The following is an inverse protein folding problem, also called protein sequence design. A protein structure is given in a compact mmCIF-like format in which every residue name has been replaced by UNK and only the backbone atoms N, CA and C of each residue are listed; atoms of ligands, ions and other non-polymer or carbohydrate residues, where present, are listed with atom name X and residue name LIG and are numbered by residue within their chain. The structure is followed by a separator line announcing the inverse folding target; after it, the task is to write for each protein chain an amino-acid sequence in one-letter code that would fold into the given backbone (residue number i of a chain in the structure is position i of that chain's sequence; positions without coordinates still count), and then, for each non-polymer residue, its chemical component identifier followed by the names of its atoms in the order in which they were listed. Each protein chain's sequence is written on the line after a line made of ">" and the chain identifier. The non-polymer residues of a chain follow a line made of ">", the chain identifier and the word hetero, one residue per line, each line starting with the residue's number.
data_IF_625392896839
#
_entry.id   IF_625392896839
#
_cell.length_a   1.000
_cell.length_b   1.000
_cell.length_c   1.000
_cell.angle_alpha   90.00
_cell.angle_beta   90.00
_cell.angle_gamma   90.00
#
_symmetry.space_group_name_H-M   'P 1'
#
loop_
_entity.id
_entity.type
_entity.pdbx_description
1 polymer ?
#
# COMPACT_ATOMS: atom_id res chain seq x y z
N UNK A 1 31.68 -5.93 63.30
CA UNK A 1 32.17 -6.88 61.68
C UNK A 1 30.78 -6.98 61.22
N UNK A 2 30.15 -5.71 60.56
CA UNK A 2 30.48 -6.48 59.11
C UNK A 2 29.36 -7.60 59.15
N UNK A 3 28.07 -7.37 57.39
CA UNK A 3 27.92 -6.65 56.73
C UNK A 3 26.59 -7.77 56.14
N UNK A 4 25.11 -7.53 56.06
CA UNK A 4 24.45 -7.92 55.65
C UNK A 4 24.07 -7.40 53.91
N UNK A 5 24.82 -8.05 53.03
CA UNK A 5 24.52 -7.05 51.48
C UNK A 5 23.11 -7.60 51.33
N UNK A 6 21.77 -7.14 50.87
CA UNK A 6 20.70 -7.27 50.02
C UNK A 6 21.58 -7.29 48.83
N UNK A 7 20.83 -8.55 48.22
CA UNK A 7 21.09 -8.90 47.07
C UNK A 7 19.60 -9.35 46.12
N UNK A 8 19.04 -7.66 45.91
CA UNK A 8 17.94 -8.05 44.96
C UNK A 8 18.66 -8.42 43.88
N UNK A 9 17.68 -9.19 43.02
CA UNK A 9 17.61 -10.00 41.38
C UNK A 9 16.34 -8.52 40.78
N UNK A 10 16.98 -8.02 40.16
CA UNK A 10 16.27 -7.51 39.36
C UNK A 10 16.17 -7.92 37.78
N UNK A 11 14.34 -8.49 38.14
CA UNK A 11 13.66 -9.24 37.06
C UNK A 11 13.53 -8.10 36.20
N UNK A 12 14.40 -7.94 34.94
CA UNK A 12 14.27 -6.60 33.88
C UNK A 12 12.44 -7.12 33.41
N UNK A 13 11.81 -6.52 34.15
CA UNK A 13 10.46 -6.46 33.02
C UNK A 13 10.58 -6.53 31.07
N UNK A 14 9.48 -7.27 30.48
CA UNK A 14 9.85 -7.25 28.93
C UNK A 14 9.86 -5.27 28.59
N UNK A 15 11.26 -5.06 28.09
CA UNK A 15 10.65 -3.66 27.91
C UNK A 15 9.64 -3.35 26.63
N UNK A 16 8.76 -2.75 26.89
CA UNK A 16 7.60 -2.64 25.87
C UNK A 16 8.05 -1.35 25.27
N UNK A 17 8.57 -1.21 23.82
CA UNK A 17 9.00 -0.55 22.89
C UNK A 17 7.70 -0.28 22.60
N UNK A 18 7.55 1.06 22.75
CA UNK A 18 6.36 1.98 22.76
C UNK A 18 6.71 2.37 20.87
N UNK A 19 5.20 2.10 20.22
CA UNK A 19 5.09 1.93 18.52
C UNK A 19 5.09 3.46 18.12
N UNK A 20 5.75 4.02 17.63
CA UNK A 20 6.15 5.09 16.49
C UNK A 20 5.05 5.36 16.26
N UNK A 21 4.47 6.87 16.50
CA UNK A 21 3.13 7.27 15.84
C UNK A 21 2.93 6.58 14.31
N UNK A 22 2.21 6.06 13.40
CA UNK A 22 1.20 5.70 12.38
C UNK A 22 1.85 6.97 11.49
N UNK A 23 2.36 8.35 11.70
CA UNK A 23 2.21 9.78 11.09
C UNK A 23 3.11 10.23 10.87
N UNK A 24 4.31 9.82 11.77
CA UNK A 24 5.64 10.79 11.50
C UNK A 24 6.17 10.33 10.13
N UNK A 25 6.11 10.73 8.92
CA UNK A 25 6.77 11.31 7.62
C UNK A 25 7.43 9.85 7.97
N UNK A 26 6.75 8.58 7.67
CA UNK A 26 7.33 7.47 6.93
C UNK A 26 7.46 7.61 5.42
N UNK A 27 8.66 8.16 5.38
CA UNK A 27 9.36 7.63 3.82
C UNK A 27 9.76 6.09 3.43
N UNK A 28 8.65 5.21 3.26
CA UNK A 28 8.73 4.05 2.82
C UNK A 28 9.99 3.93 1.56
N UNK A 29 10.32 2.88 2.27
CA UNK A 29 11.72 2.63 1.73
C UNK A 29 11.75 1.31 1.24
N UNK A 30 12.40 1.25 0.20
CA UNK A 30 11.48 -0.14 -0.67
C UNK A 30 12.79 -1.21 -0.12
N UNK A 31 12.24 -2.16 0.76
CA UNK A 31 13.59 -3.08 1.32
C UNK A 31 14.29 -3.50 0.02
N UNK A 32 15.76 -3.88 0.27
CA UNK A 32 16.85 -4.18 -0.70
C UNK A 32 16.59 -5.94 -0.94
N UNK A 33 15.36 -5.94 -2.13
CA UNK A 33 15.02 -7.27 -2.45
C UNK A 33 14.47 -6.69 -3.86
N UNK A 34 14.84 -8.04 -4.64
CA UNK A 34 14.73 -8.00 -5.81
C UNK A 34 12.93 -8.02 -5.86
N UNK A 35 12.85 -7.50 -7.21
CA UNK A 35 11.18 -7.23 -7.34
C UNK A 35 10.15 -8.40 -7.73
N UNK A 36 11.14 -9.40 -8.31
CA UNK A 36 10.59 -10.52 -8.89
C UNK A 36 10.10 -11.62 -7.92
N UNK A 37 11.58 -11.96 -6.26
CA UNK A 37 11.22 -12.40 -5.03
C UNK A 37 10.22 -11.65 -4.86
N UNK A 38 9.92 -11.01 -4.32
CA UNK A 38 8.73 -9.87 -3.39
C UNK A 38 7.47 -10.16 -4.43
N UNK A 39 7.87 -10.27 -6.05
CA UNK A 39 5.94 -9.97 -6.32
C UNK A 39 5.88 -11.70 -6.03
N UNK A 40 6.68 -12.83 -6.30
CA UNK A 40 6.54 -14.42 -5.50
C UNK A 40 5.84 -14.53 -4.46
N UNK A 41 6.53 -14.03 -4.04
CA UNK A 41 5.75 -13.99 -2.03
C UNK A 41 4.83 -13.80 -1.90
N UNK A 42 4.59 -12.36 -2.17
CA UNK A 42 3.65 -11.82 -2.11
C UNK A 42 2.22 -11.75 -2.39
N UNK A 43 2.45 -12.47 -4.11
CA UNK A 43 1.48 -12.72 -4.78
C UNK A 43 0.73 -14.12 -4.83
N UNK A 44 1.60 -15.16 -4.77
CA UNK A 44 1.02 -16.64 -4.24
C UNK A 44 0.66 -17.28 -3.02
N UNK A 45 0.15 -16.61 -2.38
CA UNK A 45 0.13 -17.01 -0.91
C UNK A 45 -0.44 -15.87 -0.20
N UNK A 46 -1.84 -15.77 0.51
CA UNK A 46 -1.92 -15.12 1.42
C UNK A 46 -0.79 -14.94 2.77
N UNK A 47 -0.07 -14.27 3.01
CA UNK A 47 0.84 -14.48 4.31
C UNK A 47 0.30 -15.27 5.33
N UNK A 48 0.76 -15.65 6.40
CA UNK A 48 -0.42 -16.12 7.76
C UNK A 48 -0.96 -15.00 8.12
N UNK A 49 -2.22 -15.29 8.44
CA UNK A 49 -2.85 -13.87 9.40
C UNK A 49 -2.41 -14.10 11.02
N UNK A 50 -2.12 -13.15 11.90
CA UNK A 50 -1.46 -13.10 13.12
C UNK A 50 -2.93 -13.06 13.81
N UNK A 51 -2.35 -13.90 15.51
CA UNK A 51 -3.57 -14.58 15.73
C UNK A 51 -3.60 -13.37 17.06
N UNK A 52 -5.65 -13.22 16.81
CA UNK A 52 -6.01 -11.77 17.46
C UNK A 52 -6.90 -12.59 18.99
N UNK A 53 -6.57 -11.17 19.83
CA UNK A 53 -8.01 -11.21 20.87
C UNK A 53 -9.21 -11.13 20.54
N UNK A 54 -10.33 -11.90 20.35
CA UNK A 54 -11.39 -11.51 19.98
C UNK A 54 -12.35 -10.35 20.77
N UNK A 55 -11.94 -10.24 21.69
CA UNK A 55 -12.21 -9.19 22.98
C UNK A 55 -11.96 -7.54 22.51
N UNK A 56 -11.08 -7.60 21.21
CA UNK A 56 -10.36 -6.13 21.08
C UNK A 56 -10.29 -5.49 19.29
N UNK A 57 -10.48 -4.72 18.92
CA UNK A 57 -9.97 -4.18 17.72
C UNK A 57 -8.65 -4.21 17.44
N UNK A 58 -8.46 -4.68 15.99
CA UNK A 58 -6.65 -4.89 15.38
C UNK A 58 -6.60 -4.13 14.44
N UNK A 59 -5.20 -3.42 14.14
CA UNK A 59 -4.57 -2.87 12.93
C UNK A 59 -3.43 -4.18 12.26
N UNK A 60 -3.42 -4.43 11.04
CA UNK A 60 -2.48 -5.11 10.62
C UNK A 60 -1.73 -4.75 9.78
N UNK A 61 -0.55 -4.17 9.78
CA UNK A 61 0.39 -3.76 9.19
C UNK A 61 1.45 -4.72 8.54
N UNK A 62 1.62 -4.66 7.26
CA UNK A 62 2.50 -5.56 6.49
C UNK A 62 3.75 -5.16 6.62
N UNK A 63 4.77 -5.99 7.07
CA UNK A 63 6.49 -5.08 7.26
C UNK A 63 7.44 -6.12 6.31
N UNK A 64 8.21 -5.82 6.39
CA UNK A 64 9.18 -6.40 5.75
C UNK A 64 10.77 -6.49 6.56
N UNK A 65 11.49 -7.54 7.54
CA UNK A 65 12.53 -8.03 7.27
C UNK A 65 13.37 -8.76 6.82
N UNK A 66 14.70 -7.84 6.50
CA UNK A 66 15.94 -8.78 6.11
C UNK A 66 16.61 -9.94 7.31
N UNK A 67 16.11 -10.93 6.73
CA UNK A 67 16.70 -12.33 7.81
C UNK A 67 18.30 -13.12 7.17
N UNK A 68 19.75 -12.59 7.52
CA UNK A 68 20.75 -13.09 6.09
C UNK A 68 20.05 -12.08 4.93
N UNK A 69 20.16 -12.96 3.67
CA UNK A 69 19.96 -12.66 2.73
C UNK A 69 18.61 -12.19 2.03
N UNK A 70 17.48 -12.52 2.24
CA UNK A 70 16.25 -13.15 2.61
C UNK A 70 15.63 -12.41 2.95
N UNK A 71 14.30 -11.31 2.21
CA UNK A 71 13.39 -10.76 2.71
C UNK A 71 12.07 -11.79 3.34
N UNK A 72 11.87 -11.74 4.31
CA UNK A 72 10.50 -11.89 4.76
C UNK A 72 9.62 -11.18 5.37
N UNK A 73 8.59 -11.42 5.11
CA UNK A 73 6.65 -10.33 4.92
C UNK A 73 6.46 -10.90 5.99
N UNK A 74 5.37 -10.52 6.96
CA UNK A 74 4.47 -10.88 8.07
C UNK A 74 4.01 -9.79 8.85
N UNK A 75 2.69 -9.68 8.90
CA UNK A 75 2.05 -8.71 9.82
C UNK A 75 2.02 -8.57 11.04
N UNK A 76 2.39 -7.33 11.27
CA UNK A 76 2.46 -7.09 12.66
C UNK A 76 1.14 -6.57 13.20
N UNK A 77 0.49 -7.37 14.38
CA UNK A 77 -0.63 -6.53 14.95
C UNK A 77 -0.66 -5.51 15.81
N UNK A 78 -1.53 -4.54 16.15
CA UNK A 78 -1.45 -3.72 16.77
C UNK A 78 -2.77 -3.51 17.56
N UNK A 79 -3.41 -3.77 18.93
CA UNK A 79 -4.45 -3.33 19.24
C UNK A 79 -4.81 -1.88 18.79
N UNK A 80 -5.75 -1.43 19.08
CA UNK A 80 -6.34 -0.45 18.45
C UNK A 80 -8.03 0.22 19.26
N UNK A 81 -8.53 1.04 19.09
CA UNK A 81 -9.87 1.64 19.66
C UNK A 81 -9.78 2.67 18.24
N UNK A 82 -11.27 2.54 17.55
CA UNK A 82 -11.28 3.20 16.47
C UNK A 82 -13.07 3.48 16.03
N UNK A 83 -13.52 4.60 16.04
CA UNK A 83 -15.14 4.79 15.42
C UNK A 83 -15.04 5.04 14.44
N UNK A 84 -15.91 3.84 13.54
CA UNK A 84 -16.25 3.96 12.44
C UNK A 84 -17.57 4.29 11.83
N UNK A 85 -17.82 5.19 11.19
CA UNK A 85 -19.18 6.12 10.79
C UNK A 85 -20.33 5.54 9.51
N UNK A 86 -20.40 4.75 9.94
CA UNK A 86 -21.12 3.34 8.92
C UNK A 86 -22.37 4.52 7.99
N UNK A 87 -22.86 5.40 8.90
CA UNK A 87 -23.94 5.94 8.05
C UNK A 87 -24.01 6.97 7.67
N UNK A 88 -22.77 7.25 7.10
CA UNK A 88 -22.07 8.50 6.01
C UNK A 88 -21.09 7.91 5.32
N UNK A 89 -20.85 7.13 3.70
CA UNK A 89 -20.65 6.73 3.29
C UNK A 89 -19.50 7.80 2.37
N UNK A 90 -18.40 8.02 2.18
CA UNK A 90 -17.39 9.40 1.59
C UNK A 90 -17.13 9.00 0.08
N UNK A 91 -17.44 7.56 -0.20
CA UNK A 91 -16.84 7.42 -1.32
C UNK A 91 -17.49 5.68 -1.57
N UNK A 92 -17.84 5.27 -2.81
CA UNK A 92 -18.44 4.32 -3.61
C UNK A 92 -17.69 3.95 -4.26
N UNK A 93 -16.63 2.56 -4.80
CA UNK A 93 -15.98 2.37 -6.33
C UNK A 93 -15.89 0.45 -5.76
N UNK A 94 -16.25 0.09 -6.88
CA UNK A 94 -16.18 -1.53 -7.49
C UNK A 94 -16.60 -2.45 -5.91
N UNK A 95 -17.91 -1.92 -5.81
CA UNK A 95 -19.03 -2.59 -4.77
C UNK A 95 -18.26 -2.20 -3.21
N UNK A 96 -17.06 -1.45 -3.64
CA UNK A 96 -16.33 -1.41 -1.82
C UNK A 96 -16.84 0.10 -1.49
N UNK A 97 -17.57 0.14 -0.02
CA UNK A 97 -17.76 1.17 0.46
C UNK A 97 -16.85 1.96 1.80
N UNK A 98 -16.31 3.38 1.23
CA UNK A 98 -15.51 4.01 2.24
C UNK A 98 -16.27 5.04 3.12
N UNK A 99 -15.72 4.73 4.51
CA UNK A 99 -16.27 5.23 5.06
C UNK A 99 -15.19 6.59 6.09
N UNK A 100 -15.52 7.30 6.69
CA UNK A 100 -14.60 7.88 7.64
C UNK A 100 -14.69 7.43 8.67
N UNK A 101 -13.69 7.68 9.90
CA UNK A 101 -13.36 7.07 10.78
C UNK A 101 -12.27 7.54 11.74
N UNK A 102 -12.31 7.39 13.02
CA UNK A 102 -11.54 7.84 13.76
C UNK A 102 -10.88 6.74 14.84
N UNK A 103 -9.41 7.39 14.75
CA UNK A 103 -8.31 6.28 15.09
C UNK A 103 -7.90 7.01 16.68
N UNK A 104 -8.63 6.17 17.58
CA UNK A 104 -7.89 6.85 19.03
C UNK A 104 -6.59 6.51 19.29
N UNK A 105 -5.95 7.00 19.63
CA UNK A 105 -4.23 6.89 20.46
C UNK A 105 -4.12 6.20 21.34
N UNK A 106 -3.48 4.84 21.88
CA UNK A 106 -3.26 4.37 22.74
C UNK A 106 -2.93 4.90 23.91
N UNK A 107 -4.44 4.31 24.98
CA UNK A 107 -4.04 5.28 26.66
C UNK A 107 -4.69 6.76 26.75
N UNK A 108 -5.13 7.16 26.51
CA UNK A 108 -5.69 8.21 26.98
C UNK A 108 -5.47 9.37 27.30
N UNK A 109 -3.92 9.88 26.05
CA UNK A 109 -3.15 11.21 26.22
C UNK A 109 -4.44 11.44 25.12
N UNK A 110 -5.77 12.05 25.93
CA UNK A 110 -6.58 13.06 25.38
C UNK A 110 -5.81 14.49 24.81
N UNK A 111 -4.44 14.71 25.07
CA UNK A 111 -3.84 16.14 24.66
C UNK A 111 -3.26 15.73 23.06
N UNK A 112 -3.41 14.81 22.63
CA UNK A 112 -3.02 14.26 21.01
C UNK A 112 -3.82 14.07 20.31
N UNK A 113 -5.30 13.99 20.25
CA UNK A 113 -6.50 13.88 19.44
C UNK A 113 -6.45 12.67 18.80
N UNK A 114 -7.97 12.74 18.17
CA UNK A 114 -8.50 10.99 17.28
C UNK A 114 -7.53 12.03 16.01
N UNK A 115 -7.05 10.52 15.38
CA UNK A 115 -6.73 10.36 14.16
C UNK A 115 -7.78 10.70 12.83
N UNK A 116 -7.89 10.97 12.09
CA UNK A 116 -8.55 10.97 11.12
C UNK A 116 -7.77 10.12 10.42
N UNK A 117 -9.32 8.78 9.80
CA UNK A 117 -8.90 7.94 9.08
C UNK A 117 -10.17 7.63 7.91
N UNK A 118 -9.89 6.69 7.41
CA UNK A 118 -10.84 6.17 6.37
C UNK A 118 -10.94 4.80 6.17
N UNK A 119 -12.06 4.00 6.39
CA UNK A 119 -11.66 2.25 6.44
C UNK A 119 -13.28 2.17 4.84
N UNK A 120 -12.52 1.06 4.23
CA UNK A 120 -13.01 0.45 3.39
C UNK A 120 -13.62 -0.59 3.52
N UNK A 121 -14.99 -0.99 3.49
CA UNK A 121 -15.66 -2.34 3.22
C UNK A 121 -15.96 -3.05 2.26
N UNK A 122 -15.99 -4.29 2.12
CA UNK A 122 -16.22 -4.84 0.53
C UNK A 122 -17.32 -5.84 0.79
N UNK A 123 -18.48 -5.48 0.07
CA UNK A 123 -19.40 -6.23 0.22
C UNK A 123 -19.86 -7.64 0.23
N UNK A 124 -18.64 -8.22 -0.42
CA UNK A 124 -18.46 -9.81 -0.22
C UNK A 124 -17.35 -10.65 -0.13
N UNK A 125 -16.36 -9.33 0.91
CA UNK A 125 -14.69 -9.93 0.97
C UNK A 125 -14.45 -10.79 2.34
N UNK A 126 -13.86 -11.63 1.91
CA UNK A 126 -13.49 -12.67 3.42
C UNK A 126 -12.16 -11.87 3.90
N UNK A 127 -11.88 -12.14 5.28
CA UNK A 127 -10.58 -11.87 5.73
C UNK A 127 -9.23 -12.05 5.11
N UNK A 128 -9.05 -13.11 4.14
CA UNK A 128 -8.05 -13.65 3.37
C UNK A 128 -7.93 -12.26 2.24
N UNK A 129 -9.14 -11.91 1.54
CA UNK A 129 -9.04 -10.76 0.42
C UNK A 129 -8.81 -9.14 1.20
N UNK A 130 -8.42 -9.26 2.39
CA UNK A 130 -8.53 -8.00 3.22
C UNK A 130 -6.93 -7.67 3.04
N UNK A 131 -6.30 -9.08 3.36
CA UNK A 131 -4.60 -9.32 3.92
C UNK A 131 -4.10 -9.13 2.47
N UNK A 132 -4.60 -10.09 1.28
CA UNK A 132 -4.25 -9.95 -0.21
C UNK A 132 -4.29 -8.68 -0.85
N UNK A 133 -4.73 -7.70 -0.64
CA UNK A 133 -4.99 -6.29 -0.99
C UNK A 133 -4.33 -5.29 -0.20
N UNK A 134 -3.57 -5.75 0.89
CA UNK A 134 -2.46 -4.69 1.80
C UNK A 134 -1.30 -4.97 1.48
N UNK A 135 -1.08 -6.60 0.78
CA UNK A 135 0.20 -7.19 0.10
C UNK A 135 0.41 -6.81 -1.42
N UNK A 136 -0.87 -6.37 -2.39
CA UNK A 136 -0.89 -5.82 -3.46
C UNK A 136 -0.66 -4.14 -3.44
N UNK A 137 -1.25 -3.95 -2.15
CA UNK A 137 -0.75 -2.17 -2.35
C UNK A 137 0.57 -1.92 -1.35
N UNK A 138 1.28 -2.84 -0.85
CA UNK A 138 2.67 -2.91 -0.18
C UNK A 138 3.67 -3.17 -1.82
N UNK A 139 3.57 -4.47 -2.68
CA UNK A 139 3.95 -4.55 -3.60
C UNK A 139 4.40 -3.11 -4.56
N UNK A 140 2.94 -2.78 -4.88
CA UNK A 140 2.94 -1.79 -5.74
C UNK A 140 3.73 -0.27 -5.34
N UNK A 141 3.66 -0.06 -3.83
CA UNK A 141 4.46 1.03 -3.45
C UNK A 141 6.04 0.61 -3.42
N UNK A 142 6.33 -0.89 -3.00
CA UNK A 142 7.58 -1.10 -3.98
C UNK A 142 8.08 -0.72 -5.40
N UNK A 143 7.26 -0.93 -5.95
CA UNK A 143 7.55 -0.93 -7.64
C UNK A 143 7.66 0.51 -7.77
N UNK A 144 6.86 1.74 -6.74
CA UNK A 144 6.52 3.07 -7.19
C UNK A 144 8.08 3.41 -6.40
N UNK A 145 8.74 3.27 -5.46
CA UNK A 145 9.89 3.66 -5.09
C UNK A 145 11.28 3.23 -5.94
N UNK A 146 11.19 2.10 -6.65
CA UNK A 146 11.97 1.84 -7.66
C UNK A 146 12.28 2.25 -8.88
N UNK A 147 10.74 2.52 -9.26
CA UNK A 147 10.54 3.36 -10.10
C UNK A 147 11.04 5.18 -10.08
N UNK A 148 10.63 5.66 -8.63
CA UNK A 148 11.36 6.81 -8.47
C UNK A 148 12.94 7.10 -8.40
N UNK A 149 13.41 5.95 -7.37
CA UNK A 149 14.71 5.68 -7.77
C UNK A 149 15.79 5.34 -9.18
N UNK A 150 15.02 5.12 -9.68
CA UNK A 150 15.22 5.03 -11.70
C UNK A 150 15.19 6.33 -11.92
N UNK A 151 14.11 7.13 -11.75
CA UNK A 151 14.01 8.84 -12.33
C UNK A 151 15.44 9.53 -11.55
N UNK A 152 15.55 9.30 -10.18
CA UNK A 152 16.77 9.89 -9.28
C UNK A 152 18.06 9.51 -10.10
N UNK A 153 18.30 9.02 -10.75
CA UNK A 153 19.12 8.26 -11.87
C UNK A 153 19.77 9.19 -13.10
N UNK A 154 18.19 9.97 -13.25
CA UNK A 154 18.38 10.81 -14.66
C UNK A 154 17.94 11.88 -14.85
N UNK A 155 18.55 12.82 -13.02
CA UNK A 155 17.47 13.98 -12.99
C UNK A 155 17.70 15.37 -14.46
N UNK A 156 19.13 15.06 -14.89
CA UNK A 156 19.08 15.81 -15.90
C UNK A 156 18.65 15.99 -17.26
N UNK A 157 17.85 14.85 -17.04
CA UNK A 157 17.02 14.16 -17.91
C UNK A 157 15.34 14.95 -17.93
N UNK A 158 14.98 15.22 -16.36
CA UNK A 158 13.60 15.03 -15.70
C UNK A 158 13.13 16.64 -16.51
N UNK A 159 11.53 16.91 -16.28
CA UNK A 159 11.42 18.25 -16.42
C UNK A 159 11.27 18.08 -14.73
N UNK A 160 11.01 19.70 -14.50
CA UNK A 160 10.57 20.04 -12.97
C UNK A 160 9.40 19.54 -12.07
N UNK A 161 8.64 19.28 -13.55
CA UNK A 161 7.08 18.81 -12.65
C UNK A 161 7.98 17.28 -12.59
N UNK A 162 8.14 16.49 -13.49
CA UNK A 162 8.67 15.28 -13.15
C UNK A 162 9.22 14.55 -11.73
N UNK A 163 10.74 15.86 -12.05
CA UNK A 163 11.49 15.47 -10.85
C UNK A 163 10.82 15.25 -9.38
N UNK A 164 9.68 16.67 -9.77
CA UNK A 164 8.77 17.02 -8.51
C UNK A 164 8.26 15.58 -7.82
N UNK A 165 7.41 15.16 -8.83
CA UNK A 165 6.52 13.88 -8.69
C UNK A 165 7.59 12.22 -8.21
N UNK A 166 8.61 12.66 -9.24
CA UNK A 166 9.56 11.42 -8.62
C UNK A 166 10.13 11.45 -6.85
N UNK A 167 9.43 13.20 -6.51
CA UNK A 167 10.27 13.09 -4.43
C UNK A 167 8.99 12.48 -4.09
N UNK A 168 7.78 13.01 -4.15
CA UNK A 168 6.46 13.49 -3.61
C UNK A 168 5.40 12.47 -3.90
N UNK A 169 5.22 11.90 -5.38
CA UNK A 169 4.05 10.93 -4.98
C UNK A 169 4.30 9.73 -4.07
N UNK A 170 3.51 9.53 -3.92
CA UNK A 170 2.77 7.66 -2.71
C UNK A 170 2.15 7.52 -2.84
N UNK A 171 1.87 5.77 -2.27
CA UNK A 171 0.57 5.62 -2.20
C UNK A 171 -0.22 5.90 -0.42
N UNK A 172 -0.91 6.39 -0.33
CA UNK A 172 -1.55 6.26 1.05
C UNK A 172 -1.09 4.82 1.61
N UNK A 173 -0.57 4.86 2.70
CA UNK A 173 -0.59 3.39 4.22
C UNK A 173 -1.39 2.59 4.15
N UNK A 174 -1.49 1.34 3.85
CA UNK A 174 -2.65 0.62 4.00
C UNK A 174 -2.75 -0.29 4.68
N UNK A 175 -3.37 -0.81 5.48
CA UNK A 175 -3.48 -1.31 6.97
C UNK A 175 -4.87 -2.69 6.52
N UNK A 176 -5.18 -3.51 7.16
CA UNK A 176 -6.15 -4.48 7.74
C UNK A 176 -6.86 -4.31 8.98
N UNK A 177 -7.82 -3.65 9.36
CA UNK A 177 -8.49 -3.57 10.43
C UNK A 177 -9.34 -4.78 10.74
N UNK A 178 -9.21 -5.29 11.15
CA UNK A 178 -10.63 -6.46 12.38
C UNK A 178 -10.73 -5.63 13.33
N UNK A 179 -11.86 -5.33 13.04
CA UNK A 179 -13.05 -4.20 14.26
C UNK A 179 -14.03 -5.18 14.56
N UNK A 180 -13.94 -5.03 16.01
CA UNK A 180 -14.81 -5.84 17.08
C UNK A 180 -16.34 -4.89 16.68
N UNK A 181 -17.35 -5.59 16.47
CA UNK A 181 -18.34 -5.05 16.17
C UNK A 181 -19.11 -5.05 17.83
N UNK A 182 -20.32 -4.70 17.40
CA UNK A 182 -21.43 -4.50 18.80
C UNK A 182 -22.01 -6.38 19.03
N UNK A 183 -21.82 -7.07 18.51
CA UNK A 183 -22.22 -8.85 18.46
C UNK A 183 -20.91 -9.81 18.85
N UNK A 184 -19.78 -8.91 19.21
CA UNK A 184 -18.44 -9.07 19.35
C UNK A 184 -17.60 -10.50 18.54
N UNK A 185 -17.83 -10.27 17.23
CA UNK A 185 -17.42 -10.48 15.93
C UNK A 185 -16.35 -9.85 15.47
N UNK A 186 -15.58 -9.79 14.48
CA UNK A 186 -14.47 -8.78 13.63
C UNK A 186 -15.49 -8.50 12.43
N UNK A 187 -15.58 -7.09 12.29
CA UNK A 187 -15.97 -7.03 10.88
C UNK A 187 -14.56 -6.97 10.00
N UNK A 188 -14.13 -7.12 9.08
CA UNK A 188 -12.80 -6.52 8.49
C UNK A 188 -12.88 -5.07 7.08
N UNK A 189 -11.69 -4.69 7.77
CA UNK A 189 -11.64 -3.12 6.31
C UNK A 189 -10.62 -2.99 6.39
N UNK A 190 -10.16 -2.72 5.21
CA UNK A 190 -8.92 -1.90 4.92
C UNK A 190 -8.90 -0.35 5.21
N UNK A 191 -7.44 -0.07 6.44
CA UNK A 191 -7.77 1.10 6.86
C UNK A 191 -6.64 1.91 6.19
N UNK A 192 -6.94 3.36 6.22
CA UNK A 192 -5.87 4.22 5.27
C UNK A 192 -5.91 5.53 5.97
N UNK A 193 -4.86 6.73 5.45
CA UNK A 193 -4.96 8.29 6.42
C UNK A 193 -6.28 8.63 5.60
N UNK A 194 -6.91 10.07 5.96
CA UNK A 194 -7.83 10.37 5.55
C UNK A 194 -7.91 11.29 4.36
N UNK A 195 -8.07 10.99 3.11
CA UNK A 195 -7.76 11.93 1.60
C UNK A 195 -8.93 12.63 1.88
N UNK A 196 -8.34 14.29 1.69
CA UNK A 196 -9.32 15.44 1.23
C UNK A 196 -8.66 15.88 0.08
N UNK A 197 -9.66 16.36 -0.92
CA UNK A 197 -9.58 16.83 -2.25
C UNK A 197 -10.66 16.06 -3.11
N UNK A 198 -10.24 16.79 -4.43
CA UNK A 198 -10.81 16.21 -5.64
C UNK A 198 -10.39 14.45 -6.26
N UNK A 199 -10.73 13.66 -6.08
CA UNK A 199 -10.58 12.10 -6.97
C UNK A 199 -10.27 12.31 -7.71
N UNK A 200 -8.95 11.87 -8.88
CA UNK A 200 -8.63 11.96 -10.17
C UNK A 200 -8.75 10.49 -10.02
N UNK A 201 -8.62 9.88 -11.34
CA UNK A 201 -8.77 8.43 -11.96
C UNK A 201 -8.08 7.84 -12.93
N UNK A 202 -7.67 6.88 -13.48
CA UNK A 202 -7.01 6.82 -14.66
C UNK A 202 -7.99 5.27 -14.99
N UNK A 203 -7.57 5.47 -16.42
CA UNK A 203 -8.32 3.67 -16.49
C UNK A 203 -7.86 2.99 -16.17
N UNK A 204 -8.28 1.56 -15.83
CA UNK A 204 -8.36 0.46 -15.23
C UNK A 204 -8.61 -0.80 -16.57
N UNK A 205 -9.04 -0.39 -17.69
CA UNK A 205 -9.16 -1.20 -18.73
C UNK A 205 -8.51 -0.93 -20.38
N UNK A 206 -8.53 0.33 -19.79
CA UNK A 206 -7.75 0.68 -21.35
C UNK A 206 -6.17 1.80 -21.04
N UNK A 207 -4.77 1.41 -21.72
CA UNK A 207 -3.89 1.83 -21.80
C UNK A 207 -3.33 2.65 -22.75
N UNK A 208 -4.30 3.11 -23.37
CA UNK A 208 -4.06 4.42 -24.14
C UNK A 208 -3.47 5.93 -23.38
N UNK A 209 -2.65 6.00 -24.07
CA UNK A 209 -1.87 8.22 -24.01
C UNK A 209 -3.21 8.42 -22.76
N UNK A 210 -3.10 9.19 -21.95
CA UNK A 210 -3.89 9.98 -21.45
C UNK A 210 -4.07 11.66 -22.60
N UNK A 211 -5.47 11.90 -22.35
CA UNK A 211 -5.48 13.32 -23.03
C UNK A 211 -5.15 14.38 -22.67
N UNK A 212 -4.70 14.88 -22.87
CA UNK A 212 -3.74 16.37 -22.69
C UNK A 212 -2.81 15.92 -21.95
N UNK A 213 -1.95 17.36 -21.50
CA UNK A 213 -0.62 17.39 -21.09
C UNK A 213 -0.39 17.77 -19.35
N UNK A 214 -1.01 16.58 -18.99
CA UNK A 214 -1.13 16.62 -17.67
C UNK A 214 -0.15 15.86 -16.61
N UNK A 215 1.02 16.18 -16.10
CA UNK A 215 2.18 15.50 -15.94
C UNK A 215 1.55 14.34 -14.80
N UNK A 216 0.84 14.22 -14.15
CA UNK A 216 0.74 13.23 -13.08
C UNK A 216 0.13 11.73 -13.94
N UNK A 217 -0.51 12.52 -15.12
CA UNK A 217 -0.83 10.94 -15.98
C UNK A 217 -0.07 10.45 -16.75
N UNK A 218 1.14 11.59 -17.32
CA UNK A 218 2.09 10.83 -18.12
C UNK A 218 3.38 10.07 -16.50
N UNK A 219 3.04 10.48 -15.64
CA UNK A 219 3.74 9.60 -14.90
C UNK A 219 3.34 8.77 -14.41
N UNK A 220 2.37 8.46 -13.99
CA UNK A 220 1.36 6.98 -14.12
C UNK A 220 1.34 6.18 -15.16
N UNK A 221 1.26 6.40 -16.42
CA UNK A 221 1.45 6.02 -18.18
C UNK A 221 3.08 5.42 -18.24
N UNK A 222 4.36 6.17 -17.58
CA UNK A 222 5.33 5.52 -17.88
C UNK A 222 5.25 4.50 -16.15
N UNK A 223 5.08 5.54 -15.16
CA UNK A 223 5.24 3.92 -14.18
C UNK A 223 4.37 2.61 -14.35
N UNK A 224 3.05 2.65 -15.05
CA UNK A 224 2.62 1.18 -15.53
C UNK A 224 3.52 0.80 -16.20
N UNK A 225 4.46 1.48 -17.39
CA UNK A 225 5.14 0.73 -18.15
C UNK A 225 6.10 0.29 -17.74
N UNK A 226 6.60 0.84 -16.63
CA UNK A 226 7.98 0.83 -15.66
C UNK A 226 7.62 -0.61 -14.72
N UNK A 227 6.52 -0.80 -14.57
CA UNK A 227 5.91 -1.97 -13.66
C UNK A 227 6.04 -3.32 -14.72
N UNK A 228 5.73 -2.96 -15.96
CA UNK A 228 5.80 -4.45 -16.84
C UNK A 228 7.54 -4.79 -17.56
N UNK A 229 8.35 -3.79 -17.73
CA UNK A 229 9.41 -3.79 -17.94
C UNK A 229 10.58 -4.69 -16.68
N UNK A 230 10.19 -3.91 -15.84
CA UNK A 230 10.89 -4.39 -14.58
C UNK A 230 10.17 -5.48 -14.10
N UNK A 231 9.17 -5.99 -14.49
CA UNK A 231 8.50 -7.41 -13.70
C UNK A 231 8.92 -8.59 -15.44
N UNK A 232 9.48 -8.03 -15.61
CA UNK A 232 10.29 -8.77 -17.09
C UNK A 232 8.85 -9.32 -18.20
N UNK A 233 8.00 -8.58 -18.36
CA UNK A 233 6.77 -8.69 -19.10
C UNK A 233 6.06 -9.55 -17.95
N UNK A 234 5.59 -9.50 -17.09
CA UNK A 234 5.07 -10.44 -16.44
C UNK A 234 3.70 -9.36 -15.88
N UNK A 235 3.63 -8.84 -15.58
CA UNK A 235 2.83 -8.03 -14.55
C UNK A 235 2.78 -6.73 -14.89
N UNK A 236 1.60 -5.72 -15.11
CA UNK A 236 1.20 -4.24 -15.17
C UNK A 236 0.48 -3.59 -14.00
N UNK A 237 0.73 -2.53 -13.78
CA UNK A 237 -0.18 -1.63 -12.49
C UNK A 237 -0.85 -0.64 -13.34
N UNK A 238 -1.97 -0.28 -13.23
CA UNK A 238 -2.60 0.74 -13.76
C UNK A 238 -3.91 1.07 -12.88
N UNK A 239 -5.56 1.18 -13.22
CA UNK A 239 -6.35 2.04 -12.51
C UNK A 239 -6.53 2.59 -11.14
N UNK A 240 -5.53 3.37 -11.88
CA UNK A 240 -4.83 4.33 -10.24
C UNK A 240 -5.65 5.41 -9.99
N UNK A 241 -6.21 5.61 -8.71
CA UNK A 241 -7.36 6.74 -8.04
C UNK A 241 -6.20 7.28 -7.06
N UNK A 242 -6.55 9.15 -7.18
CA UNK A 242 -5.49 9.68 -6.75
C UNK A 242 -6.16 10.90 -6.10
N UNK A 243 -5.53 11.66 -4.77
CA UNK A 243 -5.46 13.06 -4.43
C UNK A 243 -4.46 13.78 -4.71
N UNK A 244 -4.46 14.91 -5.00
CA UNK A 244 -3.11 15.25 -4.80
C UNK A 244 -1.65 14.79 -5.86
N UNK A 245 -1.26 13.86 -4.38
CA UNK A 245 0.33 13.28 -5.03
C UNK A 245 0.08 12.30 -4.51
N UNK A 246 -0.99 11.82 -3.33
CA UNK A 246 -1.24 10.66 -3.36
C UNK A 246 -1.98 9.61 -3.37
N UNK A 247 -1.90 8.21 -4.19
CA UNK A 247 -2.36 7.89 -4.64
C UNK A 247 -2.76 6.71 -3.67
N UNK A 248 -3.96 6.02 -4.01
CA UNK A 248 -4.90 5.30 -2.83
C UNK A 248 -5.67 4.09 -3.34
N UNK A 249 -5.05 3.80 -4.53
CA UNK A 249 -5.73 2.41 -5.60
C UNK A 249 -5.33 2.26 -6.68
N UNK A 250 -5.25 1.12 -6.57
CA UNK A 250 -4.39 0.35 -7.99
C UNK A 250 -4.65 -1.07 -8.11
N UNK A 251 -4.74 -1.22 -9.60
CA UNK A 251 -4.68 -2.52 -10.00
C UNK A 251 -3.80 -3.00 -10.59
N UNK A 252 -3.15 -4.57 -9.68
CA UNK A 252 -2.39 -5.34 -10.58
C UNK A 252 -2.64 -6.15 -11.45
N UNK A 253 -2.61 -6.33 -12.97
CA UNK A 253 -2.71 -7.60 -14.16
C UNK A 253 -1.76 -8.23 -13.88
N UNK A 254 -1.61 -9.43 -13.41
CA UNK A 254 -0.33 -10.49 -13.86
C UNK A 254 -0.60 -11.66 -14.65
N UNK A 255 0.39 -12.07 -15.49
CA UNK A 255 0.44 -13.65 -16.03
C UNK A 255 0.11 -14.97 -14.87
N UNK A 256 0.84 -14.68 -13.65
CA UNK A 256 1.29 -16.40 -12.80
C UNK A 256 0.61 -15.93 -11.48
N UNK A 257 0.60 -14.89 -10.98
CA UNK A 257 0.10 -14.44 -9.42
C UNK A 257 -1.42 -14.22 -9.43
N UNK A 258 -2.70 -14.93 -8.53
CA UNK A 258 -3.77 -13.88 -8.75
C UNK A 258 -3.43 -12.93 -7.26
N UNK A 259 -3.79 -11.97 -7.46
CA UNK A 259 -3.71 -10.80 -6.97
C UNK A 259 -5.32 -10.87 -6.22
N UNK A 260 -5.35 -9.79 -4.98
CA UNK A 260 -6.92 -9.24 -5.06
C UNK A 260 -8.15 -9.03 -5.69
N UNK A 261 -7.22 -8.12 -6.64
CA UNK A 261 -8.21 -6.89 -7.56
C UNK A 261 -7.98 -7.97 -9.05
N UNK A 262 -7.38 -9.02 -9.18
CA UNK A 262 -6.87 -9.88 -10.11
C UNK A 262 -7.61 -10.08 -11.62
N UNK A 263 -9.00 -10.16 -11.53
CA UNK A 263 -10.00 -10.14 -12.57
C UNK A 263 -11.09 -9.30 -12.87
N UNK A 264 -10.49 -8.17 -13.03
CA UNK A 264 -11.40 -7.14 -13.73
C UNK A 264 -10.95 -6.70 -15.61
N UNK A 265 -10.94 -7.74 -15.96
CA UNK A 265 -10.82 -7.57 -17.62
C UNK A 265 -9.97 -7.39 -18.45
N UNK A 266 -8.57 -6.96 -17.65
CA UNK A 266 -7.48 -6.18 -17.83
C UNK A 266 -6.32 -7.33 -18.31
N UNK A 267 -6.22 -7.95 -19.37
CA UNK A 267 -4.90 -8.57 -20.33
C UNK A 267 -3.67 -7.72 -20.01
N UNK A 268 -2.60 -8.21 -20.22
CA UNK A 268 -0.93 -8.05 -20.49
C UNK A 268 -1.15 -7.60 -21.73
N UNK A 269 -1.91 -8.58 -22.84
CA UNK A 269 -1.60 -8.13 -24.02
C UNK A 269 -2.78 -7.25 -24.62
N UNK A 270 -3.45 -6.38 -23.64
CA UNK A 270 -4.38 -5.17 -23.74
C UNK A 270 -3.20 -3.98 -23.59
N UNK A 271 -2.38 -4.18 -22.83
CA UNK A 271 -1.53 -3.02 -22.56
C UNK A 271 -0.39 -3.39 -23.74
N UNK A 272 0.27 -4.36 -23.93
CA UNK A 272 1.22 -4.76 -25.15
C UNK A 272 0.47 -3.87 -26.31
N UNK A 273 -0.85 -3.83 -26.52
CA UNK A 273 -1.28 -3.36 -27.80
C UNK A 273 -2.13 -2.22 -27.74
N UNK A 274 -2.31 -0.98 -26.90
CA UNK A 274 -2.92 0.18 -26.40
C UNK A 274 -1.66 0.89 -25.94
N UNK A 275 -0.59 0.57 -25.33
CA UNK A 275 0.21 1.67 -24.44
C UNK A 275 0.96 2.06 -25.95
N UNK A 276 1.39 3.35 -25.26
CA UNK A 276 2.19 3.76 -25.95
C UNK A 276 3.22 5.09 -25.31
N UNK A 277 4.39 4.72 -25.57
CA UNK A 277 5.60 5.42 -24.88
C UNK A 277 5.20 6.93 -24.84
N UNK A 278 4.95 7.33 -23.70
CA UNK A 278 5.12 8.74 -23.56
C UNK A 278 6.55 9.37 -23.36
N UNK A 279 6.90 10.86 -22.97
CA UNK A 279 8.43 11.34 -23.30
C UNK A 279 9.39 10.65 -22.29
N UNK A 280 8.99 9.94 -20.93
CA UNK A 280 9.46 10.18 -19.80
C UNK A 280 9.57 8.54 -19.85
N UNK A 281 8.63 7.99 -20.71
CA UNK A 281 9.17 6.05 -20.95
C UNK A 281 10.54 5.79 -21.65
N UNK A 282 10.30 7.19 -22.95
CA UNK A 282 11.96 7.16 -23.47
C UNK A 282 13.34 7.39 -22.92
N UNK A 283 12.92 8.27 -22.04
CA UNK A 283 13.81 9.03 -21.55
C UNK A 283 14.36 7.69 -20.46
N UNK A 284 13.74 7.22 -19.76
CA UNK A 284 14.13 6.06 -18.42
C UNK A 284 14.83 4.87 -19.59
N UNK A 285 14.63 4.51 -20.96
CA UNK A 285 15.31 3.50 -21.84
C UNK A 285 14.10 2.41 -22.39
N UNK A 286 13.19 3.00 -21.62
CA UNK A 286 11.68 1.93 -22.09
C UNK A 286 11.30 1.95 -23.33
N UNK A 287 11.56 0.63 -23.82
CA UNK A 287 10.99 0.12 -25.34
C UNK A 287 9.26 -0.12 -25.28
N UNK A 288 8.98 0.61 -26.38
CA UNK A 288 7.53 0.22 -26.75
C UNK A 288 7.09 -1.51 -26.72
N UNK A 289 6.47 -1.51 -25.69
CA UNK A 289 5.47 -2.90 -25.54
C UNK A 289 5.58 -3.34 -27.30
N UNK A 290 5.70 -4.67 -27.14
CA UNK A 290 5.31 -5.67 -28.23
C UNK A 290 4.98 -7.00 -27.71
N UNK A 291 3.69 -7.18 -28.82
CA UNK A 291 3.07 -8.37 -28.51
C UNK A 291 3.94 -9.41 -28.28
N UNK A 292 3.83 -10.37 -27.17
CA UNK A 292 5.09 -11.50 -26.97
C UNK A 292 4.03 -12.90 -27.66
#
# INVERSE_FOLDING_TARGET
>A
MFGAHLGGILSAGPTTILPVPIVDNCNFVAPPIDAATAREVLGELVLPTPAIDLHTSWIFTLQTATVGQTAEFSFRSTQTYIDINLAKPIRYWDWASTFPAEMHRPWGINDLGSLEVEVQAFGSDSERSHFMLCQEKYHTTMLLSLFQGKLKEIPLLLTVAEAQLATDVRFAENHVLAHRNNFGMHDMYTLQERLRGKVHKTSDTSYSPPEGNVAMLEFLNAFTHYTYWRTNKAAVINGFHYVGWTLFHSLIVDKTYNWHAGYFSGRISDFESDHRCNSLCRRVGMKQPARS
#
